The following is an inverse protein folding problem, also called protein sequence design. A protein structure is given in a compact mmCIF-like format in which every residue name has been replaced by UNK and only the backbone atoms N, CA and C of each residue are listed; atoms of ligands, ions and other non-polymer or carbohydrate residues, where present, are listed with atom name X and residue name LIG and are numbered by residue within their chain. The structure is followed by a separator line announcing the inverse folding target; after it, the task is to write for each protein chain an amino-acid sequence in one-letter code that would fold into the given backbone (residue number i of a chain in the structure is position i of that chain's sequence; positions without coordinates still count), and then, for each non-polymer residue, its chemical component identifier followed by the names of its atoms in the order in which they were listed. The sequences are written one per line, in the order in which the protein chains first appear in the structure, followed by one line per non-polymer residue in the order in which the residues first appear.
data_IF_073986444706
#
_entry.id   IF_073986444706
#
_cell.length_a   1.000
_cell.length_b   1.000
_cell.length_c   1.000
_cell.angle_alpha   90.00
_cell.angle_beta   90.00
_cell.angle_gamma   90.00
#
_symmetry.space_group_name_H-M   'P 1'
#
loop_
_entity.id
_entity.type
_entity.pdbx_description
1 polymer ?
#
# COMPACT_ATOMS: atom_id res chain seq x y z
N UNK A 1 29.12 -83.73 -20.13
CA UNK A 1 27.93 -82.98 -19.63
C UNK A 1 28.31 -82.37 -18.13
N UNK A 2 28.38 -81.29 -18.45
CA UNK A 2 29.14 -80.29 -16.84
C UNK A 2 28.12 -79.57 -16.42
N UNK A 3 27.70 -80.02 -15.01
CA UNK A 3 26.60 -79.25 -14.20
C UNK A 3 27.18 -77.87 -13.73
N UNK A 4 26.49 -76.93 -13.70
CA UNK A 4 26.85 -75.79 -13.16
C UNK A 4 26.54 -75.43 -12.15
N UNK A 5 26.56 -75.24 -10.66
CA UNK A 5 25.74 -75.27 -8.92
C UNK A 5 25.67 -73.66 -9.57
N UNK A 6 24.68 -73.26 -9.37
CA UNK A 6 24.34 -71.75 -9.20
C UNK A 6 24.15 -71.61 -7.92
N UNK A 7 25.04 -70.93 -6.73
CA UNK A 7 24.99 -70.30 -5.34
C UNK A 7 24.68 -69.47 -5.23
N UNK A 8 23.04 -68.87 -5.19
CA UNK A 8 22.61 -67.98 -4.25
C UNK A 8 22.48 -67.59 -3.04
N UNK A 9 23.28 -66.33 -3.33
CA UNK A 9 23.52 -65.67 -2.46
C UNK A 9 22.35 -64.57 -1.29
N UNK A 10 21.73 -64.72 -0.72
CA UNK A 10 21.11 -63.89 -0.38
C UNK A 10 21.74 -62.36 0.43
N UNK A 11 20.82 -61.38 -0.35
CA UNK A 11 21.38 -60.13 0.15
C UNK A 11 20.85 -59.49 1.14
N UNK A 12 20.73 -59.67 2.34
CA UNK A 12 20.71 -59.07 3.58
C UNK A 12 20.92 -57.61 4.03
N UNK A 13 20.00 -56.86 3.26
CA UNK A 13 19.32 -55.44 3.00
C UNK A 13 19.23 -54.57 4.55
N UNK A 14 20.21 -54.59 5.37
CA UNK A 14 20.48 -53.77 6.66
C UNK A 14 19.50 -52.55 6.29
N UNK A 15 18.42 -52.21 6.70
CA UNK A 15 17.86 -50.82 6.74
C UNK A 15 18.40 -49.97 8.12
N UNK A 16 19.30 -49.19 7.73
CA UNK A 16 19.57 -48.52 8.95
C UNK A 16 18.07 -47.47 8.88
N UNK A 17 17.37 -48.22 9.74
CA UNK A 17 17.17 -46.21 10.63
C UNK A 17 17.55 -45.56 11.17
N UNK A 18 18.11 -44.49 10.47
CA UNK A 18 18.90 -43.37 11.50
C UNK A 18 18.11 -42.45 11.92
N UNK A 19 17.68 -43.00 13.09
CA UNK A 19 17.14 -41.85 14.17
C UNK A 19 17.61 -40.52 13.79
N UNK A 20 17.34 -39.89 13.17
CA UNK A 20 17.75 -38.46 13.27
C UNK A 20 17.22 -37.71 14.86
N UNK A 21 18.48 -37.36 15.65
CA UNK A 21 18.28 -36.70 17.07
C UNK A 21 17.01 -35.19 16.54
N UNK A 22 16.01 -35.51 17.05
CA UNK A 22 15.15 -34.12 17.17
C UNK A 22 16.25 -33.53 17.46
N UNK A 23 17.10 -32.06 17.21
CA UNK A 23 18.04 -31.18 17.75
C UNK A 23 17.19 -30.62 18.63
N UNK A 24 17.16 -30.36 20.18
CA UNK A 24 16.58 -29.82 21.11
C UNK A 24 16.12 -28.38 20.65
N UNK A 25 14.89 -28.07 20.64
CA UNK A 25 13.86 -26.67 20.06
C UNK A 25 14.58 -25.50 20.62
N UNK A 26 15.45 -24.65 19.99
CA UNK A 26 15.80 -23.42 21.12
C UNK A 26 14.37 -21.98 20.99
N UNK A 27 13.96 -22.51 22.87
CA UNK A 27 12.54 -21.82 22.82
C UNK A 27 13.02 -20.34 22.53
N UNK A 28 12.09 -19.65 21.98
CA UNK A 28 11.87 -18.64 21.60
C UNK A 28 12.41 -16.91 22.12
N UNK A 29 13.19 -16.32 22.15
CA UNK A 29 13.45 -15.05 22.75
C UNK A 29 13.60 -13.71 22.35
N UNK A 30 12.68 -12.55 23.00
CA UNK A 30 12.56 -11.70 22.67
C UNK A 30 13.36 -10.93 22.02
N UNK A 31 13.95 -10.12 20.64
CA UNK A 31 14.57 -9.76 19.90
C UNK A 31 13.87 -7.98 19.24
N UNK A 32 14.28 -6.87 20.27
CA UNK A 32 14.35 -5.97 20.40
C UNK A 32 15.37 -4.83 19.41
N UNK A 33 16.22 -5.73 18.57
CA UNK A 33 17.39 -5.24 17.55
C UNK A 33 16.55 -4.50 16.64
N UNK A 34 16.56 -3.23 16.50
CA UNK A 34 15.99 -1.82 15.85
C UNK A 34 15.68 -2.67 13.94
N UNK A 35 14.93 -2.38 13.73
CA UNK A 35 14.92 -2.45 11.99
C UNK A 35 15.51 -1.38 11.52
N UNK A 36 16.24 -1.67 10.91
CA UNK A 36 17.65 -0.39 9.82
C UNK A 36 16.42 -0.58 8.74
N UNK A 37 15.66 1.14 8.16
CA UNK A 37 15.63 1.27 6.98
C UNK A 37 16.37 2.26 6.32
N UNK A 38 16.36 1.82 4.59
CA UNK A 38 17.35 2.78 4.13
C UNK A 38 16.71 3.71 3.61
N UNK A 39 16.84 4.97 4.02
CA UNK A 39 16.30 6.23 4.05
C UNK A 39 16.62 7.18 2.61
N UNK A 40 17.46 6.72 2.00
CA UNK A 40 18.02 7.32 0.99
C UNK A 40 17.72 8.89 0.19
N UNK A 41 18.02 9.44 2.11
CA UNK A 41 17.86 11.12 2.30
C UNK A 41 16.19 11.64 1.84
N UNK A 42 15.53 10.48 2.31
CA UNK A 42 13.75 10.81 3.00
C UNK A 42 13.84 11.06 4.75
N UNK A 43 13.44 12.41 4.98
CA UNK A 43 13.35 12.39 6.27
C UNK A 43 13.35 11.13 7.46
N UNK A 44 13.79 11.49 8.68
CA UNK A 44 13.08 10.47 9.83
C UNK A 44 11.94 10.01 9.27
N UNK A 45 11.09 9.49 9.68
CA UNK A 45 9.70 8.92 9.50
C UNK A 45 9.11 9.43 11.25
N UNK A 46 10.24 9.30 12.02
CA UNK A 46 10.02 9.26 13.54
C UNK A 46 8.68 8.63 13.81
N UNK A 47 9.51 7.52 13.93
CA UNK A 47 7.97 6.16 14.69
C UNK A 47 7.47 6.27 15.46
N UNK A 48 6.46 5.93 15.97
CA UNK A 48 5.70 6.07 17.65
C UNK A 48 6.58 5.38 18.78
N UNK A 49 6.83 6.13 19.43
CA UNK A 49 7.83 5.69 20.21
C UNK A 49 7.49 4.38 21.20
N UNK A 50 6.09 4.01 21.30
CA UNK A 50 5.44 2.92 21.48
C UNK A 50 5.54 1.49 20.74
N UNK A 51 5.95 1.78 19.80
CA UNK A 51 6.07 0.67 18.58
C UNK A 51 6.94 1.57 17.86
N UNK A 52 8.49 1.33 18.19
CA UNK A 52 9.54 1.52 16.86
C UNK A 52 9.88 -0.11 16.35
N UNK A 53 9.87 0.20 15.07
CA UNK A 53 10.24 -1.09 14.06
C UNK A 53 11.47 -2.30 14.97
N UNK A 54 10.99 -3.29 15.13
CA UNK A 54 11.92 -4.10 15.56
C UNK A 54 12.17 -5.19 14.07
N UNK A 55 13.30 -6.01 14.05
CA UNK A 55 13.52 -7.06 13.20
C UNK A 55 12.03 -8.41 13.66
N UNK A 56 11.74 -8.49 14.48
CA UNK A 56 11.31 -9.59 14.90
C UNK A 56 9.86 -9.15 14.59
N UNK A 57 9.44 -7.98 15.01
CA UNK A 57 7.84 -7.40 14.79
C UNK A 57 7.78 -6.91 13.71
N UNK A 58 8.79 -6.69 12.78
CA UNK A 58 8.75 -6.40 11.14
C UNK A 58 8.50 -7.81 10.70
N UNK A 59 8.86 -8.42 10.66
CA UNK A 59 8.74 -10.40 10.26
C UNK A 59 7.71 -10.41 10.55
N UNK A 60 7.05 -10.37 12.44
CA UNK A 60 6.00 -11.17 12.70
C UNK A 60 5.01 -10.59 11.99
N UNK A 61 5.16 -8.75 11.74
CA UNK A 61 3.55 -7.89 11.20
C UNK A 61 3.89 -8.67 9.50
N UNK A 62 5.29 -8.96 8.39
CA UNK A 62 4.56 -9.57 7.39
C UNK A 62 4.30 -10.55 7.34
N UNK A 63 4.26 -11.69 8.19
CA UNK A 63 3.25 -13.01 8.52
C UNK A 63 2.23 -12.92 8.51
N UNK A 64 1.59 -12.30 9.42
CA UNK A 64 0.42 -11.52 9.50
C UNK A 64 -0.20 -11.05 8.55
N UNK A 65 0.45 -10.09 7.80
CA UNK A 65 -0.17 -9.61 6.21
C UNK A 65 -0.68 -10.61 5.43
N UNK A 66 0.38 -11.90 5.30
CA UNK A 66 0.10 -12.95 4.45
C UNK A 66 -0.56 -14.02 5.06
N UNK A 67 -1.53 -13.60 6.04
CA UNK A 67 -1.73 -14.86 6.85
C UNK A 67 -3.40 -15.01 6.34
N UNK A 68 -3.83 -16.21 5.82
CA UNK A 68 -5.46 -16.34 5.47
C UNK A 68 -5.87 -16.67 6.67
N UNK A 69 -5.60 -17.34 8.11
CA UNK A 69 -6.48 -17.23 8.83
C UNK A 69 -6.64 -16.74 9.69
N UNK A 70 -6.93 -15.16 9.28
CA UNK A 70 -7.07 -13.82 9.61
C UNK A 70 -8.85 -13.58 9.20
N UNK A 71 -8.88 -14.69 7.69
CA UNK A 71 -10.26 -14.44 7.37
C UNK A 71 -10.93 -15.21 8.00
N UNK A 72 -12.42 -15.27 7.92
CA UNK A 72 -13.40 -16.25 8.48
C UNK A 72 -13.60 -17.49 7.80
N UNK A 73 -13.06 -17.65 6.60
CA UNK A 73 -13.24 -18.67 6.12
C UNK A 73 -11.54 -19.28 5.54
N UNK A 74 -10.49 -18.13 6.14
CA UNK A 74 -9.26 -19.03 5.73
C UNK A 74 -8.71 -18.78 4.03
N UNK A 75 -9.66 -17.85 3.62
CA UNK A 75 -8.95 -17.74 1.95
C UNK A 75 -8.38 -16.40 1.74
N UNK A 76 -8.18 -15.79 2.41
CA UNK A 76 -8.06 -14.06 2.10
C UNK A 76 -7.17 -13.62 3.24
N UNK A 77 -5.95 -13.17 2.76
CA UNK A 77 -5.31 -12.38 3.18
C UNK A 77 -5.03 -10.62 3.41
N UNK A 78 -4.45 -9.91 3.65
CA UNK A 78 -4.30 -8.78 3.03
C UNK A 78 -3.97 -8.37 1.88
N UNK A 79 -2.52 -9.71 1.85
CA UNK A 79 -2.01 -9.87 0.27
C UNK A 79 -2.82 -9.55 -0.88
N UNK A 80 -4.04 -10.09 -0.72
CA UNK A 80 -5.01 -10.52 -2.11
C UNK A 80 -5.59 -9.21 -2.21
N UNK A 81 -6.15 -7.84 -1.39
CA UNK A 81 -6.22 -6.69 -2.15
C UNK A 81 -5.03 -5.74 -1.99
N UNK A 82 -4.20 -6.35 -1.60
CA UNK A 82 -2.59 -5.28 -1.71
C UNK A 82 -1.68 -6.12 -1.75
N UNK A 83 -1.27 -6.10 -4.01
CA UNK A 83 -0.17 -6.80 -4.03
C UNK A 83 0.53 -5.87 -4.66
N UNK A 84 1.86 -6.71 -4.02
CA UNK A 84 3.11 -5.56 -4.13
C UNK A 84 3.27 -5.05 -5.49
N UNK A 85 3.63 -6.10 -6.47
CA UNK A 85 3.83 -5.46 -7.79
C UNK A 85 2.81 -4.22 -7.84
N UNK A 86 2.04 -4.62 -7.58
CA UNK A 86 0.89 -2.62 -7.88
C UNK A 86 1.00 -2.20 -6.94
N UNK A 87 2.41 -1.44 -6.19
CA UNK A 87 2.48 -0.94 -5.15
C UNK A 87 1.34 -1.10 -3.68
N UNK A 88 0.99 -2.33 -3.51
CA UNK A 88 0.70 -2.91 -2.47
C UNK A 88 -1.18 -2.13 -2.47
N UNK A 89 -1.83 -1.94 -3.67
CA UNK A 89 -3.14 -1.62 -4.25
C UNK A 89 -3.77 -2.78 -4.81
N UNK A 90 -5.03 -3.37 -5.31
CA UNK A 90 -5.82 -3.70 -5.92
C UNK A 90 -5.62 -3.35 -7.45
N UNK A 91 -5.75 -4.60 -8.51
CA UNK A 91 -5.98 -4.13 -9.88
C UNK A 91 -7.71 -4.17 -10.38
N UNK A 92 -8.56 -4.28 -9.06
CA UNK A 92 -9.93 -4.19 -9.05
C UNK A 92 -10.30 -2.72 -8.72
N UNK A 93 -11.88 -2.77 -9.28
CA UNK A 93 -12.39 -1.38 -9.22
C UNK A 93 -13.02 -0.98 -8.16
N UNK A 94 -12.95 -2.56 -7.21
CA UNK A 94 -13.63 -2.37 -5.64
C UNK A 94 -13.10 -4.20 -5.86
N UNK A 95 -12.18 -4.28 -4.18
CA UNK A 95 -11.77 -5.70 -3.97
C UNK A 95 -12.96 -5.98 -3.77
N UNK A 96 -12.85 -7.75 -3.14
CA UNK A 96 -14.28 -8.53 -3.78
C UNK A 96 -13.54 -9.30 -2.47
N UNK A 97 -14.29 -9.45 -1.07
CA UNK A 97 -14.14 -9.95 0.27
C UNK A 97 -14.73 -11.49 0.25
N UNK A 98 -14.83 -12.45 1.43
CA UNK A 98 -14.72 -13.30 1.60
C UNK A 98 -16.35 -13.78 1.04
N UNK A 99 -17.37 -12.75 1.33
CA UNK A 99 -18.40 -13.33 0.99
C UNK A 99 -18.40 -12.90 -0.66
N UNK A 100 -17.57 -12.92 -1.60
CA UNK A 100 -17.92 -12.23 -2.70
C UNK A 100 -18.91 -11.27 -3.25
N UNK A 101 -18.92 -10.37 -2.28
CA UNK A 101 -19.31 -8.98 -1.86
C UNK A 101 -18.32 -8.04 -2.33
N UNK A 102 -18.67 -6.70 -3.60
CA UNK A 102 -17.33 -5.74 -3.75
C UNK A 102 -17.40 -4.79 -2.53
N UNK A 103 -15.85 -4.56 -2.45
CA UNK A 103 -16.28 -3.02 -0.75
C UNK A 103 -16.65 -2.06 -1.86
N UNK A 104 -16.63 -0.79 -1.30
CA UNK A 104 -17.13 0.33 -1.53
C UNK A 104 -16.49 1.65 -2.33
N UNK A 105 -15.07 1.60 -1.69
CA UNK A 105 -13.57 1.97 -2.43
C UNK A 105 -12.36 1.67 -2.78
N UNK A 106 -12.15 1.82 -3.82
CA UNK A 106 -10.50 1.24 -4.61
C UNK A 106 -9.89 0.87 -3.05
N UNK A 107 -9.24 -0.37 -3.24
CA UNK A 107 -7.82 -0.20 -2.26
C UNK A 107 -6.32 0.70 -2.43
N UNK A 108 -6.20 1.48 -1.41
CA UNK A 108 -5.36 2.94 -1.57
C UNK A 108 -3.78 2.01 -1.33
N UNK A 109 -3.11 2.43 -1.88
CA UNK A 109 -1.91 1.81 -2.20
C UNK A 109 -1.16 1.79 -0.79
N UNK A 110 -0.39 1.06 -0.14
CA UNK A 110 0.49 0.98 1.05
C UNK A 110 1.79 1.25 0.71
N UNK A 111 1.97 2.58 0.46
CA UNK A 111 3.38 3.02 0.25
C UNK A 111 3.68 4.23 1.19
N UNK A 112 5.15 4.33 1.81
CA UNK A 112 5.55 5.04 2.97
C UNK A 112 4.67 5.74 3.81
N UNK A 113 3.64 4.76 4.36
CA UNK A 113 2.73 5.21 5.73
C UNK A 113 3.43 5.44 6.61
N UNK A 114 4.66 5.36 7.19
CA UNK A 114 5.55 5.55 8.29
C UNK A 114 5.05 7.84 7.87
N UNK A 115 4.88 8.37 6.71
CA UNK A 115 4.60 9.68 7.11
C UNK A 115 3.54 10.01 7.19
N UNK A 116 2.40 8.83 6.80
CA UNK A 116 1.29 9.63 6.85
C UNK A 116 0.48 9.91 8.23
N UNK A 117 0.25 10.95 8.43
CA UNK A 117 -0.04 12.04 9.75
C UNK A 117 -1.96 11.82 9.62
N UNK A 118 -2.21 12.25 9.24
CA UNK A 118 -3.71 12.79 8.66
C UNK A 118 -5.06 11.27 8.55
N UNK A 119 -4.55 10.33 9.45
CA UNK A 119 -5.59 9.54 8.95
C UNK A 119 -5.31 8.54 8.11
N UNK A 120 -6.20 7.50 8.12
CA UNK A 120 -5.96 6.39 6.48
C UNK A 120 -7.50 6.26 6.41
N UNK A 121 -7.53 5.29 5.46
CA UNK A 121 -8.50 5.29 4.40
C UNK A 121 -8.92 6.58 3.55
N UNK A 122 -9.28 6.31 2.59
CA UNK A 122 -9.83 7.57 1.58
C UNK A 122 -10.45 8.71 2.15
N UNK A 123 -10.98 8.37 3.89
CA UNK A 123 -11.48 9.22 4.60
C UNK A 123 -11.03 9.78 6.33
N UNK A 124 -9.99 9.38 5.92
CA UNK A 124 -9.17 9.07 7.19
C UNK A 124 -10.05 8.96 8.60
N UNK A 125 -11.14 7.89 8.67
CA UNK A 125 -11.59 7.23 9.55
C UNK A 125 -10.81 6.68 10.53
N UNK A 126 -9.38 6.11 10.39
CA UNK A 126 -8.37 5.49 11.02
C UNK A 126 -6.90 6.64 11.34
N UNK A 127 -6.70 6.83 13.00
CA UNK A 127 -5.75 7.52 12.98
C UNK A 127 -4.43 6.79 12.90
N UNK A 128 -4.31 6.00 13.35
CA UNK A 128 -3.08 5.26 13.53
C UNK A 128 -3.23 3.90 12.99
N UNK A 129 -2.15 3.17 12.31
CA UNK A 129 -1.80 1.90 11.22
C UNK A 129 -2.17 0.97 12.04
N UNK A 130 -2.29 0.56 12.76
CA UNK A 130 -2.46 -0.25 13.87
C UNK A 130 -3.86 -0.91 14.33
N UNK A 131 -4.72 0.41 14.00
CA UNK A 131 -6.26 0.17 14.10
C UNK A 131 -6.58 0.03 13.34
N UNK A 132 -6.20 1.01 11.87
CA UNK A 132 -6.83 0.96 10.69
C UNK A 132 -6.41 -1.07 10.02
N UNK A 133 -5.63 -1.14 9.91
CA UNK A 133 -4.96 -3.12 9.93
C UNK A 133 -6.28 -3.69 10.96
N UNK A 134 -6.54 -3.39 11.51
CA UNK A 134 -7.55 -4.66 11.42
C UNK A 134 -9.14 -4.49 11.88
N UNK A 135 -9.53 -3.23 10.68
CA UNK A 135 -10.85 -2.80 10.33
C UNK A 135 -11.60 -3.67 9.14
N UNK A 136 -10.43 -4.14 8.37
CA UNK A 136 -10.23 -5.20 7.29
C UNK A 136 -10.60 -6.74 7.59
N UNK A 137 -10.18 -7.30 8.59
CA UNK A 137 -10.50 -8.49 9.18
C UNK A 137 -11.72 -8.34 9.59
N UNK A 138 -12.21 -7.32 10.46
CA UNK A 138 -13.72 -7.33 11.30
C UNK A 138 -14.89 -6.91 9.79
N UNK A 139 -14.17 -6.41 8.37
CA UNK A 139 -15.70 -5.78 7.89
C UNK A 139 -16.38 -6.76 6.93
N UNK A 140 -17.65 -7.01 7.03
CA UNK A 140 -18.20 -8.25 6.14
C UNK A 140 -18.12 -7.85 4.76
N UNK A 141 -17.38 -6.45 3.98
CA UNK A 141 -17.20 -6.72 2.81
C UNK A 141 -15.63 -7.50 2.50
N UNK A 142 -14.86 -7.82 3.81
CA UNK A 142 -13.97 -8.09 3.54
C UNK A 142 -13.49 -9.20 3.39
N UNK A 143 -12.52 -9.50 5.03
CA UNK A 143 -11.96 -11.06 5.67
C UNK A 143 -12.78 -11.50 6.53
N UNK A 144 -14.56 -10.42 6.86
CA UNK A 144 -16.03 -10.86 7.73
C UNK A 144 -15.50 -12.00 9.12
N UNK A 145 -14.23 -11.51 10.21
CA UNK A 145 -13.80 -12.35 10.85
C UNK A 145 -13.71 -11.72 12.28
N UNK A 146 -14.21 -11.77 13.26
CA UNK A 146 -14.05 -11.25 14.68
C UNK A 146 -12.67 -11.47 14.75
N UNK A 147 -12.02 -10.73 15.77
CA UNK A 147 -11.12 -10.27 16.68
C UNK A 147 -10.21 -11.65 17.81
N UNK A 148 -11.67 -11.85 18.49
CA UNK A 148 -11.42 -13.01 19.27
C UNK A 148 -11.35 -14.52 18.51
N UNK A 149 -11.95 -14.68 18.02
CA UNK A 149 -11.52 -16.23 16.49
C UNK A 149 -10.18 -15.43 16.33
N UNK A 150 -9.96 -14.46 15.39
CA UNK A 150 -8.11 -14.27 14.87
C UNK A 150 -7.25 -14.30 16.03
N UNK A 151 -7.86 -13.93 17.31
CA UNK A 151 -6.29 -14.46 18.36
C UNK A 151 -6.58 -15.89 18.78
N UNK A 152 -7.95 -16.62 18.56
CA UNK A 152 -8.09 -17.54 19.34
C UNK A 152 -6.60 -18.83 17.99
N UNK A 153 -7.48 -18.53 16.94
CA UNK A 153 -6.97 -19.42 15.41
C UNK A 153 -5.15 -19.41 15.88
N UNK A 154 -4.46 -17.80 16.15
CA UNK A 154 -3.35 -17.81 15.94
C UNK A 154 -2.70 -18.37 17.27
N UNK A 155 -3.22 -18.47 18.44
CA UNK A 155 -2.88 -18.91 19.45
C UNK A 155 -2.95 -20.66 19.75
N UNK A 156 -3.38 -20.80 18.94
CA UNK A 156 -3.67 -22.19 18.83
C UNK A 156 -2.14 -22.42 17.79
N UNK A 157 -1.82 -21.84 17.53
CA UNK A 157 -0.47 -22.27 16.48
C UNK A 157 1.28 -21.39 16.95
N UNK A 158 1.30 -23.32 16.94
CA UNK A 158 3.09 -22.80 17.72
C UNK A 158 4.05 -21.96 17.12
N UNK A 159 3.66 -21.67 16.01
CA UNK A 159 4.41 -20.78 14.80
C UNK A 159 4.05 -19.17 15.64
N UNK A 160 3.27 -19.30 15.66
CA UNK A 160 2.63 -17.41 16.39
C UNK A 160 3.01 -16.98 17.68
N UNK A 161 2.69 -18.41 18.42
CA UNK A 161 3.34 -17.89 19.71
C UNK A 161 4.40 -17.61 20.03
N UNK A 162 5.31 -18.63 18.97
CA UNK A 162 7.04 -18.44 19.09
C UNK A 162 7.25 -16.85 18.10
N UNK A 163 6.39 -16.59 17.44
CA UNK A 163 6.94 -15.13 16.63
C UNK A 163 6.57 -13.96 17.63
N UNK A 164 5.61 -14.36 18.41
CA UNK A 164 4.85 -12.81 19.72
C UNK A 164 5.95 -12.89 20.64
N UNK A 165 6.53 -14.54 21.00
CA UNK A 165 7.67 -14.48 22.34
C UNK A 165 8.52 -13.28 21.80
N UNK A 166 9.34 -13.52 20.23
CA UNK A 166 10.34 -12.87 19.82
C UNK A 166 9.62 -11.89 19.66
N UNK A 167 8.61 -11.03 18.97
CA UNK A 167 8.68 -9.64 18.93
C UNK A 167 7.84 -9.15 20.22
N UNK A 168 7.87 -9.65 21.16
CA UNK A 168 6.79 -8.64 21.90
C UNK A 168 7.12 -8.94 23.24
N UNK A 169 7.72 -10.24 23.23
CA UNK A 169 8.50 -11.26 24.91
C UNK A 169 6.94 -11.52 25.50
N UNK A 170 6.00 -12.01 24.97
CA UNK A 170 5.34 -12.85 25.50
C UNK A 170 4.67 -13.94 24.45
N UNK A 171 4.25 -14.99 24.66
CA UNK A 171 3.17 -15.97 23.92
C UNK A 171 1.68 -15.34 23.63
N UNK A 172 1.17 -14.77 24.95
CA UNK A 172 -0.16 -13.59 24.48
C UNK A 172 -0.77 -13.16 23.41
N UNK A 173 -0.94 -13.83 22.48
CA UNK A 173 -1.59 -13.05 21.36
C UNK A 173 -2.94 -12.37 21.66
N UNK A 174 -3.01 -10.86 21.61
CA UNK A 174 -4.28 -9.63 21.44
C UNK A 174 -3.92 -9.18 20.32
N UNK A 175 -5.36 -8.72 20.14
CA UNK A 175 -5.98 -7.80 18.62
C UNK A 175 -5.01 -6.44 18.31
N UNK A 176 -4.57 -6.27 19.69
CA UNK A 176 -3.59 -4.80 19.95
C UNK A 176 -1.92 -5.21 19.17
N UNK A 177 -1.81 -6.27 19.47
CA UNK A 177 -0.06 -7.21 19.33
C UNK A 177 -0.53 -7.35 17.91
N UNK A 178 -1.54 -7.56 17.12
CA UNK A 178 -1.41 -8.38 15.83
C UNK A 178 -1.42 -6.49 14.66
N UNK A 179 -2.06 -5.98 15.52
CA UNK A 179 -2.21 -4.19 14.60
C UNK A 179 -1.01 -3.72 14.82
N UNK A 180 -0.11 -4.09 15.91
CA UNK A 180 1.18 -3.41 16.26
C UNK A 180 2.29 -4.07 15.70
N UNK A 181 2.39 -5.49 15.22
CA UNK A 181 2.93 -5.95 14.24
C UNK A 181 2.99 -5.32 12.49
N UNK A 182 1.43 -5.86 12.38
CA UNK A 182 1.18 -5.08 11.10
C UNK A 182 1.45 -3.94 10.78
N UNK A 183 1.39 -2.94 11.44
CA UNK A 183 1.84 -1.24 11.10
C UNK A 183 3.33 -1.22 11.26
N UNK A 184 4.26 -2.36 12.01
CA UNK A 184 5.71 -2.20 11.61
C UNK A 184 6.10 -3.03 10.37
N UNK A 185 5.36 -3.63 10.05
CA UNK A 185 6.35 -4.10 8.66
C UNK A 185 5.41 -2.92 7.66
N UNK A 186 4.26 -2.32 7.61
CA UNK A 186 3.66 -1.55 6.65
C UNK A 186 4.58 0.18 7.02
N UNK A 187 5.25 0.68 8.03
CA UNK A 187 6.10 1.75 8.44
C UNK A 187 7.39 1.04 7.87
N UNK A 188 7.80 -0.11 7.13
CA UNK A 188 9.12 0.07 6.78
C UNK A 188 8.84 -0.66 5.05
N UNK A 189 7.80 -0.20 5.07
CA UNK A 189 7.59 -0.08 3.72
C UNK A 189 7.85 0.78 2.39
N UNK A 190 9.22 1.16 2.35
CA UNK A 190 9.35 2.22 1.96
C UNK A 190 9.78 2.24 0.42
N UNK A 191 8.97 3.16 -0.37
CA UNK A 191 9.71 3.27 -1.52
C UNK A 191 10.77 5.06 -2.11
N UNK A 192 11.65 4.63 -2.35
CA UNK A 192 12.45 5.42 -2.49
C UNK A 192 13.42 5.73 -3.53
N UNK A 193 13.28 4.73 -4.30
CA UNK A 193 14.57 4.92 -5.38
C UNK A 193 13.72 4.60 -7.21
N UNK A 194 12.97 5.47 -7.30
CA UNK A 194 12.02 5.06 -8.40
C UNK A 194 13.31 5.86 -9.17
N UNK A 195 13.01 6.44 -10.73
CA UNK A 195 13.88 7.18 -11.36
C UNK A 195 14.07 8.59 -11.53
N UNK A 196 12.89 8.66 -10.88
CA UNK A 196 12.95 10.37 -10.53
C UNK A 196 13.96 10.44 -9.18
N UNK A 197 13.27 9.45 -8.16
CA UNK A 197 14.29 10.11 -7.08
C UNK A 197 15.68 9.94 -7.24
N UNK A 198 16.07 9.22 -8.27
CA UNK A 198 17.83 8.68 -8.98
C UNK A 198 18.43 10.22 -9.62
N UNK A 199 17.37 10.76 -10.13
CA UNK A 199 17.33 11.81 -11.07
C UNK A 199 17.79 12.93 -9.92
N UNK A 200 16.66 12.91 -8.74
CA UNK A 200 17.19 13.85 -7.79
C UNK A 200 18.33 13.98 -7.41
N UNK A 201 19.32 12.65 -7.27
CA UNK A 201 20.40 12.57 -6.23
C UNK A 201 21.21 12.80 -7.83
N UNK A 202 21.07 12.91 -8.81
CA UNK A 202 22.08 13.45 -10.13
C UNK A 202 22.73 11.84 -10.38
N UNK A 203 21.82 10.83 -10.43
CA UNK A 203 22.57 9.37 -10.94
C UNK A 203 22.16 9.14 -11.67
N UNK A 204 20.83 9.89 -12.36
CA UNK A 204 20.52 10.05 -13.98
C UNK A 204 20.02 11.24 -14.06
N UNK A 205 19.63 10.96 -15.99
CA UNK A 205 19.40 12.04 -16.54
C UNK A 205 17.69 11.68 -16.92
N UNK A 206 16.24 12.37 -16.69
CA UNK A 206 15.43 12.31 -17.59
C UNK A 206 15.73 12.71 -19.10
N UNK A 207 14.63 12.12 -19.71
CA UNK A 207 14.83 12.62 -21.32
C UNK A 207 13.70 13.17 -21.29
N UNK A 208 13.65 14.10 -22.53
CA UNK A 208 13.31 15.20 -22.42
C UNK A 208 11.62 15.56 -22.46
N UNK A 209 10.83 14.75 -22.96
CA UNK A 209 9.10 14.30 -22.32
C UNK A 209 9.38 13.93 -20.86
N UNK A 210 10.10 13.20 -20.43
CA UNK A 210 9.78 13.40 -18.82
C UNK A 210 10.67 14.92 -18.15
N UNK A 211 11.17 15.60 -18.69
CA UNK A 211 11.47 16.39 -18.17
C UNK A 211 10.37 17.91 -18.19
N UNK A 212 10.03 18.18 -19.54
CA UNK A 212 8.68 18.89 -20.18
C UNK A 212 7.54 18.13 -18.87
N UNK A 213 6.92 17.07 -18.65
CA UNK A 213 6.33 16.38 -18.09
C UNK A 213 6.65 17.04 -16.76
N UNK A 214 7.69 17.17 -15.96
CA UNK A 214 7.80 17.80 -14.62
C UNK A 214 7.71 18.73 -14.46
N UNK A 215 8.04 19.72 -15.17
CA UNK A 215 8.15 21.23 -15.49
C UNK A 215 6.78 21.40 -15.44
N UNK A 216 5.83 20.96 -16.49
CA UNK A 216 4.01 20.95 -16.62
C UNK A 216 3.79 20.72 -15.03
N UNK A 217 3.71 19.74 -14.00
CA UNK A 217 3.74 19.22 -13.07
C UNK A 217 4.09 20.09 -11.87
N UNK A 218 5.04 20.93 -11.81
CA UNK A 218 5.60 21.52 -10.87
C UNK A 218 5.37 23.31 -11.06
N UNK A 219 4.44 23.58 -12.26
CA UNK A 219 4.74 24.96 -12.77
C UNK A 219 2.89 25.17 -12.46
N UNK A 220 2.46 26.55 -12.23
CA UNK A 220 1.12 27.05 -12.03
C UNK A 220 0.97 27.23 -13.70
N UNK A 221 -0.81 27.27 -13.51
CA UNK A 221 -1.23 27.49 -14.94
C UNK A 221 -1.19 29.23 -15.10
N UNK A 222 -0.77 29.04 -15.77
CA UNK A 222 -0.88 31.11 -16.64
C UNK A 222 -2.12 31.53 -17.54
N UNK A 223 -3.42 31.68 -16.87
CA UNK A 223 -4.33 32.11 -17.71
C UNK A 223 -3.59 33.26 -19.28
N UNK A 224 -2.81 33.89 -19.07
CA UNK A 224 -2.39 34.53 -20.06
C UNK A 224 -1.76 33.84 -21.50
N UNK A 225 -1.62 32.52 -20.70
CA UNK A 225 -0.89 31.52 -22.11
C UNK A 225 0.61 31.94 -21.94
N UNK A 226 1.58 32.67 -21.38
CA UNK A 226 3.12 32.78 -21.80
C UNK A 226 3.79 31.44 -20.84
N UNK A 227 3.10 31.04 -19.89
CA UNK A 227 3.78 30.12 -18.85
C UNK A 227 2.80 28.93 -19.18
N UNK A 228 3.02 27.08 -19.25
CA UNK A 228 2.50 26.39 -19.44
C UNK A 228 2.73 25.67 -18.19
N UNK A 229 1.50 25.41 -17.37
CA UNK A 229 1.86 24.83 -16.35
C UNK A 229 0.27 23.53 -15.74
N UNK A 230 0.29 22.65 -15.08
CA UNK A 230 -1.08 21.57 -14.53
C UNK A 230 -1.45 21.75 -13.42
N UNK A 231 -0.60 22.54 -12.47
CA UNK A 231 -0.82 22.58 -10.94
C UNK A 231 -0.94 21.74 -9.82
N UNK A 232 -0.58 20.65 -10.64
CA UNK A 232 -0.18 19.17 -9.87
C UNK A 232 0.61 19.10 -8.35
N UNK A 233 0.87 20.22 -8.37
CA UNK A 233 2.46 20.08 -7.23
C UNK A 233 1.40 20.71 -5.37
N UNK A 234 0.40 21.72 -6.04
CA UNK A 234 -0.47 22.17 -5.12
C UNK A 234 -0.87 20.80 -3.61
N UNK A 235 -1.15 19.75 -4.33
CA UNK A 235 -1.63 18.67 -3.86
C UNK A 235 -0.82 17.37 -3.67
N UNK A 236 0.08 17.48 -4.82
CA UNK A 236 0.78 16.27 -4.78
C UNK A 236 2.46 16.83 -4.90
N UNK A 237 3.00 17.71 -3.81
CA UNK A 237 4.09 17.97 -3.31
C UNK A 237 4.88 16.99 -2.57
N UNK A 238 5.95 17.90 -1.79
CA UNK A 238 6.74 17.03 -1.07
C UNK A 238 7.52 15.97 -2.13
N UNK A 239 8.45 15.56 -0.76
CA UNK A 239 8.86 13.69 -1.15
C UNK A 239 8.30 12.62 -1.57
N UNK A 240 6.63 12.62 -0.95
CA UNK A 240 5.80 11.44 -0.86
C UNK A 240 4.75 12.00 -2.01
N UNK A 241 4.52 12.88 -2.68
CA UNK A 241 3.95 13.76 -4.02
C UNK A 241 2.46 13.27 -3.07
N UNK A 242 2.37 13.98 -2.13
CA UNK A 242 0.50 13.93 -1.30
C UNK A 242 1.20 15.24 -0.19
N UNK A 243 0.13 15.89 -0.40
CA UNK A 243 0.17 16.69 0.96
C UNK A 243 -0.68 16.06 2.23
N UNK A 244 -1.09 14.99 1.98
CA UNK A 244 -1.28 13.97 2.80
C UNK A 244 -3.25 14.93 3.19
N UNK A 245 -3.71 16.12 2.96
CA UNK A 245 -4.56 16.45 3.15
C UNK A 245 -5.96 16.29 2.40
N UNK A 246 -7.39 16.34 2.86
CA UNK A 246 -8.40 15.70 2.37
C UNK A 246 -9.56 17.06 1.14
N UNK A 247 -9.35 16.78 0.30
CA UNK A 247 -9.89 17.79 -0.94
C UNK A 247 -11.09 16.90 -1.63
N UNK A 248 -11.91 17.59 -1.91
CA UNK A 248 -12.69 17.48 -3.44
C UNK A 248 -12.15 17.94 -4.36
N UNK A 249 -11.75 16.96 -5.58
CA UNK A 249 -11.55 17.70 -6.35
C UNK A 249 -11.93 17.23 -7.87
N UNK A 250 -13.40 17.47 -7.91
CA UNK A 250 -14.28 17.96 -8.93
C UNK A 250 -14.74 16.68 -9.23
N UNK A 251 -14.38 15.64 -8.71
CA UNK A 251 -15.09 14.06 -9.39
C UNK A 251 -16.22 14.06 -10.21
N UNK A 252 -17.37 14.20 -9.02
CA UNK A 252 -19.02 14.87 -9.61
C UNK A 252 -19.33 15.74 -9.24
N UNK A 253 -20.44 16.40 -9.95
CA UNK A 253 -21.28 17.48 -9.30
C UNK A 253 -21.90 16.93 -8.14
N UNK A 254 -22.23 18.10 -8.04
CA UNK A 254 -23.07 17.85 -6.19
C UNK A 254 -23.99 16.94 -6.45
N UNK A 255 -24.91 16.89 -7.15
CA UNK A 255 -26.30 15.78 -7.52
C UNK A 255 -25.41 14.56 -7.60
N UNK A 256 -24.60 14.38 -8.13
CA UNK A 256 -23.93 13.26 -8.27
C UNK A 256 -22.96 12.26 -7.12
N UNK A 257 -22.85 13.36 -6.69
CA UNK A 257 -22.01 12.73 -5.02
C UNK A 257 -22.76 11.66 -4.36
N UNK A 258 -22.51 10.25 -4.33
CA UNK A 258 -23.05 9.62 -3.55
C UNK A 258 -22.74 8.72 -2.80
N UNK A 259 -20.90 9.24 -2.65
CA UNK A 259 -20.15 9.04 -1.66
C UNK A 259 -19.87 10.70 -0.82
N UNK A 260 -19.93 10.34 0.36
CA UNK A 260 -20.05 11.64 0.94
C UNK A 260 -18.54 12.04 2.15
N UNK A 261 -17.50 11.22 1.89
CA UNK A 261 -16.22 11.19 1.99
C UNK A 261 -16.28 11.47 3.00
N UNK A 262 -14.79 12.65 3.56
CA UNK A 262 -14.48 13.03 4.91
C UNK A 262 -16.13 13.13 6.04
N UNK A 263 -16.80 14.14 5.18
CA UNK A 263 -18.21 14.11 5.75
C UNK A 263 -18.87 13.32 6.69
N UNK A 264 -18.38 12.07 6.39
CA UNK A 264 -19.20 10.88 6.90
C UNK A 264 -18.12 10.45 8.35
N UNK A 265 -17.07 10.61 8.66
CA UNK A 265 -16.40 10.92 9.87
C UNK A 265 -16.52 11.98 10.86
N UNK A 266 -16.82 13.30 9.92
CA UNK A 266 -16.48 14.81 10.82
C UNK A 266 -17.68 15.11 11.45
N UNK A 267 -19.00 14.62 10.36
CA UNK A 267 -20.27 15.59 10.49
C UNK A 267 -20.28 17.01 9.79
N UNK A 268 -19.13 17.43 8.98
CA UNK A 268 -18.94 18.81 8.52
C UNK A 268 -19.51 18.72 7.29
N UNK A 269 -20.59 19.47 6.75
CA UNK A 269 -21.15 19.88 5.45
C UNK A 269 -19.93 19.92 4.33
N UNK A 270 -18.83 20.89 4.80
CA UNK A 270 -18.23 21.49 4.08
C UNK A 270 -17.06 20.31 4.02
N UNK A 271 -17.48 19.10 4.16
CA UNK A 271 -16.09 18.13 3.87
C UNK A 271 -16.82 16.80 3.33
N UNK A 272 -17.69 17.78 2.38
CA UNK A 272 -18.59 16.15 1.59
C UNK A 272 -17.58 16.19 0.62
N UNK A 273 -17.75 14.94 -0.12
CA UNK A 273 -16.81 14.40 -1.24
C UNK A 273 -15.36 14.71 -0.83
N UNK A 274 -15.47 15.13 -0.18
CA UNK A 274 -13.57 15.27 0.45
C UNK A 274 -12.86 13.81 0.39
N UNK A 275 -11.99 13.33 -0.14
CA UNK A 275 -11.18 12.61 -0.28
C UNK A 275 -9.40 12.77 0.06
N UNK A 276 -8.73 11.75 1.07
CA UNK A 276 -7.43 12.51 0.90
C UNK A 276 -7.07 11.93 -0.27
N UNK A 277 -5.74 13.08 -0.53
CA UNK A 277 -5.06 13.03 -1.50
C UNK A 277 -3.85 11.96 -1.59
N UNK A 278 -4.08 10.89 -2.01
CA UNK A 278 -3.14 9.55 -2.41
C UNK A 278 -1.56 10.18 -2.88
N UNK A 279 -0.41 9.70 -2.14
CA UNK A 279 1.15 9.40 -2.99
C UNK A 279 1.14 9.49 -4.24
N UNK A 280 1.57 9.86 -5.38
CA UNK A 280 1.78 9.15 -6.64
C UNK A 280 2.91 8.68 -6.94
N UNK A 281 3.42 8.18 -5.67
CA UNK A 281 4.78 7.18 -5.78
C UNK A 281 4.06 6.18 -6.46
N UNK A 282 4.98 5.14 -7.43
CA UNK A 282 4.44 4.29 -8.08
C UNK A 282 2.49 4.64 -9.11
N UNK A 283 2.86 5.71 -9.00
CA UNK A 283 1.07 5.85 -9.44
C UNK A 283 0.89 4.92 -10.87
N UNK A 284 2.05 4.78 -11.87
CA UNK A 284 1.39 4.06 -13.18
C UNK A 284 1.11 2.54 -13.02
N UNK A 285 1.56 2.01 -11.33
CA UNK A 285 1.64 0.94 -11.20
C UNK A 285 0.31 0.68 -10.22
N UNK A 286 -0.93 1.59 -9.85
CA UNK A 286 -1.76 1.21 -8.92
C UNK A 286 -3.02 2.02 -9.48
N UNK A 287 -3.48 1.29 -11.15
CA UNK A 287 -4.52 1.55 -11.55
C UNK A 287 -5.39 0.59 -10.90
N UNK A 288 -6.81 0.50 -11.43
CA UNK A 288 -7.65 1.85 -11.95
C UNK A 288 -7.34 2.88 -10.49
N UNK A 289 -7.63 4.25 -11.02
CA UNK A 289 -7.53 5.45 -9.92
C UNK A 289 -8.87 6.13 -9.54
N UNK A 290 -8.86 7.10 -8.35
CA UNK A 290 -10.07 7.46 -7.78
C UNK A 290 -10.22 6.47 -6.34
N UNK A 291 -11.05 7.34 -5.66
CA UNK A 291 -11.68 6.77 -4.31
C UNK A 291 -12.44 5.43 -4.89
N UNK A 292 -12.93 5.88 -6.00
CA UNK A 292 -13.97 4.48 -6.54
C UNK A 292 -13.43 3.89 -7.95
N UNK A 293 -12.02 3.88 -8.00
CA UNK A 293 -11.43 3.40 -8.96
C UNK A 293 -12.62 3.47 -10.61
N UNK A 294 -12.45 4.81 -11.06
CA UNK A 294 -13.29 5.01 -12.11
C UNK A 294 -12.29 5.05 -13.26
N UNK A 295 -11.28 5.81 -13.33
CA UNK A 295 -10.08 5.74 -14.68
C UNK A 295 -9.26 4.75 -14.26
N UNK A 296 -8.95 4.08 -15.43
CA UNK A 296 -8.32 2.81 -15.56
C UNK A 296 -6.89 3.55 -16.49
N UNK A 297 -6.61 4.42 -16.77
CA UNK A 297 -5.44 5.01 -17.43
C UNK A 297 -5.21 6.24 -16.68
N UNK A 298 -3.85 6.93 -16.46
CA UNK A 298 -3.08 8.02 -16.22
C UNK A 298 -3.70 9.33 -17.74
N UNK A 299 -4.02 9.35 -18.26
CA UNK A 299 -4.27 9.85 -19.33
C UNK A 299 -6.14 9.99 -19.18
N UNK A 300 -6.88 9.46 -18.84
CA UNK A 300 -8.01 9.31 -18.13
C UNK A 300 -8.04 10.41 -17.26
N UNK A 301 -7.24 10.46 -16.06
CA UNK A 301 -6.96 11.28 -14.87
C UNK A 301 -6.47 12.39 -15.35
N UNK A 302 -5.69 12.75 -16.30
CA UNK A 302 -5.10 14.07 -16.92
C UNK A 302 -6.17 14.53 -17.50
N UNK A 303 -7.19 13.88 -18.04
CA UNK A 303 -8.16 14.45 -19.06
C UNK A 303 -9.20 15.03 -18.13
N UNK A 304 -9.64 14.39 -16.61
CA UNK A 304 -10.03 14.57 -15.71
C UNK A 304 -9.59 16.42 -15.03
N UNK A 305 -8.49 16.36 -14.67
CA UNK A 305 -8.48 17.87 -14.55
C UNK A 305 -8.20 18.70 -15.58
N UNK A 306 -7.46 18.20 -16.52
CA UNK A 306 -7.62 19.01 -17.95
C UNK A 306 -8.87 19.65 -17.97
N UNK A 307 -9.93 18.86 -18.45
CA UNK A 307 -11.50 19.41 -19.02
C UNK A 307 -12.76 18.97 -18.20
N UNK A 308 -12.67 17.60 -17.35
CA UNK A 308 -13.20 16.99 -16.63
C UNK A 308 -13.78 17.26 -15.14
N UNK A 309 -12.99 18.28 -14.42
CA UNK A 309 -13.63 18.38 -12.94
C UNK A 309 -14.92 19.57 -13.18
N UNK A 310 -15.76 18.78 -12.15
CA UNK A 310 -17.01 19.12 -11.78
C UNK A 310 -17.54 19.86 -11.04
N UNK A 311 -18.27 21.21 -10.76
CA UNK A 311 -18.32 22.61 -9.65
C UNK A 311 -19.18 21.52 -8.59
N UNK A 312 -19.34 22.14 -7.51
CA UNK A 312 -20.02 21.90 -6.66
C UNK A 312 -19.22 22.62 -5.11
N UNK A 313 -20.44 22.77 -4.55
CA UNK A 313 -19.96 23.95 -3.16
C UNK A 313 -19.08 23.49 -2.58
N UNK A 314 -18.24 22.08 -1.93
CA UNK A 314 -16.87 22.02 -1.70
C UNK A 314 -16.23 21.54 -2.72
N UNK A 315 -15.84 21.46 -4.10
CA UNK A 315 -15.18 21.20 -4.72
C UNK A 315 -13.78 22.36 -3.82
N UNK A 316 -12.55 22.06 -4.52
CA UNK A 316 -11.39 22.91 -3.81
C UNK A 316 -11.43 23.99 -4.70
N UNK A 317 -10.61 25.32 -3.79
CA UNK A 317 -10.70 26.18 -4.63
C UNK A 317 -9.33 26.17 -5.65
N UNK A 318 -8.18 25.35 -5.50
CA UNK A 318 -7.68 24.90 -6.46
C UNK A 318 -7.94 24.77 -7.59
N UNK A 319 -9.28 23.71 -7.72
CA UNK A 319 -9.57 23.45 -9.03
C UNK A 319 -10.33 24.94 -10.14
N UNK A 320 -10.00 25.82 -9.63
CA UNK A 320 -10.92 27.45 -10.26
C UNK A 320 -10.85 27.30 -11.80
N UNK A 321 -8.87 26.67 -11.94
CA UNK A 321 -8.82 26.96 -13.68
C UNK A 321 -9.12 25.61 -14.32
N UNK A 322 -9.34 24.50 -13.29
CA UNK A 322 -10.24 23.53 -14.00
C UNK A 322 -11.31 23.67 -14.65
N UNK A 323 -12.08 24.41 -13.77
CA UNK A 323 -13.54 24.77 -13.72
C UNK A 323 -13.74 25.73 -15.23
N UNK A 324 -12.89 26.21 -15.43
CA UNK A 324 -13.15 27.47 -17.06
C UNK A 324 -12.61 26.90 -18.15
N UNK A 325 -13.60 27.69 -18.73
CA UNK A 325 -13.83 26.91 -19.84
C UNK A 325 -12.54 26.77 -20.90
N UNK A 326 -12.15 25.78 -21.49
CA UNK A 326 -11.11 25.23 -21.37
C UNK A 326 -10.14 24.35 -20.19
N UNK A 327 -10.44 25.02 -19.60
CA UNK A 327 -9.69 24.04 -18.18
C UNK A 327 -7.82 24.54 -18.53
N UNK A 328 -7.18 23.30 -18.29
CA UNK A 328 -5.62 23.85 -18.33
C UNK A 328 -5.03 23.90 -19.59
N UNK A 329 -5.68 23.74 -20.83
CA UNK A 329 -5.70 23.85 -21.75
C UNK A 329 -4.27 23.09 -21.92
N UNK A 330 -4.13 22.19 -21.78
CA UNK A 330 -2.90 20.92 -21.92
C UNK A 330 -3.04 20.15 -23.52
N UNK A 331 -2.25 20.59 -24.25
CA UNK A 331 -2.25 19.69 -25.54
C UNK A 331 -2.10 18.30 -25.63
N UNK A 332 -2.40 17.60 -26.33
CA UNK A 332 -2.25 16.23 -26.71
C UNK A 332 -0.44 15.23 -26.13
N UNK A 333 0.20 16.75 -26.41
CA UNK A 333 1.83 16.27 -26.20
C UNK A 333 2.31 16.49 -24.80
N UNK A 334 1.61 17.89 -23.72
CA UNK A 334 1.58 18.01 -23.09
C UNK A 334 1.39 16.81 -21.94
N UNK A 335 0.37 16.36 -22.20
CA UNK A 335 -0.84 15.26 -21.55
C UNK A 335 0.20 14.06 -21.73
N UNK A 336 0.86 14.09 -22.68
CA UNK A 336 1.64 12.78 -22.64
C UNK A 336 3.18 12.92 -22.40
N UNK A 337 3.83 14.14 -22.19
CA UNK A 337 4.68 14.72 -21.32
C UNK A 337 4.46 14.37 -19.95
N UNK A 338 2.97 14.86 -18.96
CA UNK A 338 2.84 14.62 -17.71
C UNK A 338 2.88 13.42 -17.61
N UNK A 339 1.97 12.12 -18.65
CA UNK A 339 2.18 11.16 -18.34
C UNK A 339 3.47 10.39 -18.18
N UNK A 340 4.75 10.89 -19.47
CA UNK A 340 5.70 10.10 -19.12
C UNK A 340 6.90 10.91 -17.63
N UNK A 341 6.40 12.23 -17.05
CA UNK A 341 6.67 12.56 -16.07
C UNK A 341 6.46 11.39 -14.67
N UNK A 342 5.27 11.22 -14.67
CA UNK A 342 3.94 10.51 -13.71
C UNK A 342 4.55 8.65 -13.08
N UNK A 343 5.28 8.39 -14.97
CA UNK A 343 5.60 6.85 -14.45
C UNK A 343 7.43 7.06 -14.51
N UNK A 344 7.83 8.03 -14.21
CA UNK A 344 9.29 8.04 -13.42
C UNK A 344 9.35 8.00 -12.18
N UNK A 345 7.86 8.38 -11.41
CA UNK A 345 7.72 8.01 -10.44
C UNK A 345 7.76 6.12 -9.52
N UNK A 346 7.70 5.49 -10.37
CA UNK A 346 7.65 4.20 -10.37
C UNK A 346 9.36 3.29 -9.75
N UNK A 347 9.33 2.61 -8.85
CA UNK A 347 9.92 2.20 -7.56
C UNK A 347 10.27 0.55 -8.35
N UNK A 348 11.09 0.36 -8.86
CA UNK A 348 11.07 -1.34 -9.38
C UNK A 348 11.47 -2.32 -8.06
N UNK A 349 12.56 -1.48 -7.36
CA UNK A 349 13.35 -1.77 -6.47
C UNK A 349 11.54 -2.50 -4.97
N UNK A 350 11.17 -1.23 -4.63
CA UNK A 350 10.27 -1.69 -4.07
C UNK A 350 9.08 -2.66 -4.53
N UNK A 351 8.45 -2.53 -5.60
CA UNK A 351 7.75 -3.50 -6.22
C UNK A 351 8.29 -4.93 -5.89
N UNK A 352 9.51 -5.01 -6.12
CA UNK A 352 9.63 -6.82 -6.05
C UNK A 352 10.81 -7.19 -5.10
N UNK A 353 10.86 -6.02 -3.90
CA UNK A 353 11.59 -6.11 -2.88
C UNK A 353 11.20 -7.86 -1.91
N UNK A 354 12.00 -8.50 -2.06
CA UNK A 354 12.01 -10.03 -1.29
C UNK A 354 11.79 -9.90 0.46
N UNK A 355 12.09 -8.74 0.61
CA UNK A 355 11.84 -8.72 1.93
C UNK A 355 10.46 -8.30 2.35
N UNK A 356 9.14 -7.64 1.31
CA UNK A 356 7.99 -7.58 1.22
C UNK A 356 6.86 -8.65 0.44
N UNK A 357 7.86 -9.40 0.10
CA UNK A 357 7.02 -10.72 -0.29
C UNK A 357 6.49 -11.91 0.78
N UNK A 358 5.39 -12.60 0.11
CA UNK A 358 5.28 -13.54 1.36
C UNK A 358 6.22 -14.43 1.69
N UNK A 359 6.15 -14.72 3.37
CA UNK A 359 7.22 -15.42 3.66
C UNK A 359 7.08 -16.89 3.50
N UNK A 360 5.63 -17.06 3.06
CA UNK A 360 5.62 -18.91 3.20
C UNK A 360 5.52 -19.16 1.33
#
# INVERSE_FOLDING_TARGET
MRNVIAILVPALAVLIYACEKEQPEVPPVYDSTPYSVDLRGFPDPGFPADNVPTNAGVQLGRMLFYEKSLSSDGSMSCADCHRQQHGFSDTLKYSIGVEKLPGKRHSMALINLAWHREGLFWDGRSVHARNQALKPIQDPLEMNENLENVTSKLQNKKLYRDQFVRAFGSDTITAEKIGLAIEQFEFVMVSNNSKFDQWKRGEITLTDSEERGRQLFFTEFDPSGVKKGAECFHCHATFNFTNSEYMNNGLDAEADQSDPGRMNVTGNPWEKAMFKVPTLRNVAMTAPYMHDGRFSTLEEVIDHYNTGVKNSPTVDFLMQYNLQPGGLRLTTQDKQDLVAFLKTLTDTEFLSNPAFKSPF
#
